data_IF_955302978241
#
_entry.id   IF_955302978241
#
_cell.length_a   1.000
_cell.length_b   1.000
_cell.length_c   1.000
_cell.angle_alpha   90.00
_cell.angle_beta   90.00
_cell.angle_gamma   90.00
#
_symmetry.space_group_name_H-M   'P 1'
#
loop_
_entity.id
_entity.type
_entity.pdbx_description
1 polymer ?
#
# COMPACT_ATOMS: atom_id res chain seq x y z
N UNK A 1 20.46 -4.48 -13.73
CA UNK A 1 19.97 -4.82 -12.80
C UNK A 1 18.80 -3.69 -12.39
N UNK A 2 18.63 -3.70 -10.65
CA UNK A 2 18.16 -2.98 -10.36
C UNK A 2 18.06 -1.73 -10.49
N UNK A 3 19.12 -1.35 -10.99
CA UNK A 3 19.26 0.32 -11.35
C UNK A 3 18.24 0.58 -12.68
N UNK A 4 17.95 -0.29 -13.49
CA UNK A 4 17.24 -0.21 -14.76
C UNK A 4 15.71 0.34 -14.21
N UNK A 5 15.25 -0.19 -13.16
CA UNK A 5 14.06 -0.25 -13.03
C UNK A 5 13.68 1.17 -11.66
N UNK A 6 14.77 0.73 -11.69
CA UNK A 6 15.03 2.40 -10.48
C UNK A 6 14.62 3.64 -11.21
N UNK A 7 15.51 3.41 -12.58
CA UNK A 7 15.29 4.62 -12.87
C UNK A 7 14.29 4.89 -13.66
N UNK A 8 13.55 4.02 -14.10
CA UNK A 8 12.52 4.43 -15.07
C UNK A 8 11.46 4.80 -14.14
N UNK A 9 10.57 5.39 -14.65
CA UNK A 9 9.68 6.33 -14.23
C UNK A 9 9.79 7.01 -13.28
N UNK A 10 8.68 8.05 -12.83
CA UNK A 10 8.92 9.14 -12.05
C UNK A 10 9.25 8.55 -10.66
N UNK A 11 9.49 7.47 -10.27
CA UNK A 11 9.65 7.27 -8.85
C UNK A 11 10.73 6.23 -8.54
N UNK A 12 11.48 6.43 -7.67
CA UNK A 12 12.56 5.15 -7.70
C UNK A 12 12.12 4.17 -6.18
N UNK A 13 12.05 3.21 -6.02
CA UNK A 13 11.91 2.68 -5.21
C UNK A 13 12.12 3.07 -4.10
N UNK A 14 11.75 3.24 -2.63
CA UNK A 14 12.32 3.51 -1.51
C UNK A 14 11.93 2.95 -0.84
N UNK A 15 12.71 2.72 0.43
CA UNK A 15 11.76 2.30 2.01
C UNK A 15 10.64 3.03 2.59
N UNK A 16 10.06 2.43 3.17
CA UNK A 16 9.00 3.15 4.59
C UNK A 16 10.28 4.23 5.14
N UNK A 17 9.19 4.91 4.91
CA UNK A 17 9.82 6.46 5.95
C UNK A 17 9.55 6.17 7.03
N UNK A 18 11.06 6.72 7.90
CA UNK A 18 11.43 6.19 9.51
C UNK A 18 10.18 6.71 10.04
N UNK A 19 9.52 7.98 10.04
CA UNK A 19 8.32 8.29 10.49
C UNK A 19 7.38 7.65 10.81
N UNK A 20 7.41 7.12 9.44
CA UNK A 20 5.74 6.06 9.33
C UNK A 20 6.12 4.79 9.50
N UNK A 21 7.76 4.31 9.24
CA UNK A 21 7.46 3.03 10.33
C UNK A 21 7.33 2.80 11.53
N UNK A 22 8.41 3.80 12.29
CA UNK A 22 7.99 4.13 13.74
C UNK A 22 6.40 3.97 14.31
N UNK A 23 5.44 4.29 13.34
CA UNK A 23 4.36 4.85 14.68
C UNK A 23 3.76 3.26 14.27
N UNK A 24 4.02 2.63 12.88
CA UNK A 24 3.23 1.30 12.84
C UNK A 24 4.12 -0.23 13.21
N UNK A 25 5.14 0.24 13.64
CA UNK A 25 5.89 -0.83 14.28
C UNK A 25 5.05 -1.87 15.18
N UNK A 26 4.42 -1.33 16.29
CA UNK A 26 3.18 -1.65 16.79
C UNK A 26 2.34 -2.73 15.98
N UNK A 27 2.03 -2.74 15.07
CA UNK A 27 0.97 -2.94 14.08
C UNK A 27 1.12 -4.09 12.97
N UNK A 28 2.29 -3.88 12.52
CA UNK A 28 3.13 -5.19 11.38
C UNK A 28 4.48 -5.44 11.78
N UNK A 29 4.61 -7.09 11.65
CA UNK A 29 5.15 -7.19 11.91
C UNK A 29 6.90 -6.64 11.04
N UNK A 30 7.66 -6.91 11.46
CA UNK A 30 9.39 -6.10 10.72
C UNK A 30 9.42 -7.19 9.55
N UNK A 31 8.86 -8.33 8.96
CA UNK A 31 8.66 -8.67 7.86
C UNK A 31 8.61 -7.96 6.65
N UNK A 32 7.41 -7.71 7.47
CA UNK A 32 6.29 -6.49 6.49
C UNK A 32 7.19 -5.19 5.93
N UNK A 33 7.38 -4.89 7.43
CA UNK A 33 8.43 -3.66 7.43
C UNK A 33 9.23 -3.55 6.09
N UNK A 34 10.18 -4.60 6.94
CA UNK A 34 11.61 -4.91 5.91
C UNK A 34 11.22 -4.98 4.10
N UNK A 35 10.22 -5.80 3.81
CA UNK A 35 9.95 -6.19 2.69
C UNK A 35 9.41 -4.92 1.93
N UNK A 36 8.31 -4.04 2.30
CA UNK A 36 7.93 -2.78 1.97
C UNK A 36 8.69 -1.88 0.72
N UNK A 37 8.83 -1.75 -0.26
CA UNK A 37 9.17 -0.22 -0.90
C UNK A 37 8.00 0.61 -1.54
N UNK A 38 8.19 1.44 -1.98
CA UNK A 38 7.53 2.35 -2.38
C UNK A 38 7.62 3.58 -3.51
N UNK A 39 7.19 3.97 -4.26
CA UNK A 39 7.03 5.30 -5.31
C UNK A 39 5.90 5.72 -5.26
N UNK A 40 5.93 7.43 -5.97
CA UNK A 40 5.01 7.94 -6.06
C UNK A 40 4.68 8.03 -7.43
N UNK A 41 3.79 7.67 -7.96
CA UNK A 41 3.56 7.29 -9.63
C UNK A 41 2.41 8.02 -10.21
N UNK A 42 2.52 8.63 -11.40
CA UNK A 42 1.49 8.88 -12.13
C UNK A 42 -0.12 8.37 -12.03
N UNK A 43 -0.90 9.44 -12.77
CA UNK A 43 -2.12 8.90 -13.18
C UNK A 43 -2.51 7.31 -13.86
N UNK A 44 -1.28 7.57 -15.10
CA UNK A 44 -1.17 6.43 -15.70
C UNK A 44 -0.56 4.87 -15.13
N UNK A 45 0.67 5.43 -14.17
CA UNK A 45 0.96 3.77 -13.45
C UNK A 45 0.05 3.27 -12.31
N UNK A 46 -1.09 4.12 -11.61
CA UNK A 46 -1.72 4.00 -10.98
C UNK A 46 -2.95 2.98 -11.44
N UNK A 47 -3.63 3.34 -12.78
CA UNK A 47 -4.85 3.00 -13.13
C UNK A 47 -4.11 1.69 -13.54
N UNK A 48 -3.01 1.29 -14.03
CA UNK A 48 -2.55 -0.03 -14.66
C UNK A 48 -2.53 -0.89 -13.19
N UNK A 49 -1.88 -0.28 -12.33
CA UNK A 49 -1.88 -1.16 -11.28
C UNK A 49 -3.52 -1.45 -10.78
N UNK A 50 -4.43 -0.32 -10.60
CA UNK A 50 -5.37 -0.70 -10.51
C UNK A 50 -6.42 -1.60 -11.39
N UNK A 51 -5.58 -2.03 -12.07
CA UNK A 51 -6.55 -2.62 -13.26
C UNK A 51 -7.43 -3.58 -12.60
N UNK A 52 -7.80 -3.99 -12.10
CA UNK A 52 -8.35 -5.17 -11.31
C UNK A 52 -8.99 -4.89 -10.34
N UNK A 53 -8.79 -3.62 -9.63
CA UNK A 53 -9.44 -3.00 -8.35
C UNK A 53 -11.06 -2.22 -9.14
N UNK A 54 -11.82 -2.57 -7.97
CA UNK A 54 -13.03 -1.11 -8.68
C UNK A 54 -13.11 -0.17 -7.75
N UNK A 55 -11.91 0.22 -7.29
CA UNK A 55 -11.96 1.75 -7.25
C UNK A 55 -11.29 2.69 -7.35
N UNK A 56 -11.73 3.47 -8.81
CA UNK A 56 -10.66 3.93 -9.57
C UNK A 56 -10.23 5.38 -8.97
N UNK A 57 -10.83 6.11 -7.67
CA UNK A 57 -10.09 6.94 -7.21
C UNK A 57 -9.29 6.92 -6.11
N UNK A 58 -8.43 5.90 -6.19
CA UNK A 58 -7.56 5.53 -4.94
C UNK A 58 -6.11 6.32 -4.98
N UNK A 59 -6.05 6.67 -3.90
CA UNK A 59 -4.55 7.40 -3.38
C UNK A 59 -3.10 6.63 -3.26
N UNK A 60 -3.14 5.43 -3.07
CA UNK A 60 -2.08 4.20 -3.48
C UNK A 60 -3.12 2.78 -3.84
N UNK A 61 -1.98 2.07 -4.42
CA UNK A 61 -2.19 0.82 -4.40
C UNK A 61 -1.41 0.06 -4.33
N UNK A 62 -1.22 -0.97 -3.75
CA UNK A 62 -0.35 -2.05 -3.78
C UNK A 62 0.06 -3.20 -4.51
N UNK A 63 1.28 -3.70 -5.25
CA UNK A 63 1.47 -4.50 -6.23
C UNK A 63 2.54 -5.66 -5.17
N UNK A 64 1.76 -6.65 -4.76
CA UNK A 64 3.03 -7.28 -4.44
C UNK A 64 3.65 -6.82 -3.19
N UNK A 65 4.75 -6.53 -3.00
CA UNK A 65 5.24 -5.54 -1.60
C UNK A 65 5.75 -4.32 -2.16
N UNK A 66 5.19 -3.69 -3.22
CA UNK A 66 5.31 -2.14 -4.06
C UNK A 66 4.32 -1.39 -3.69
N UNK A 67 4.02 -0.60 -2.99
CA UNK A 67 3.03 0.73 -3.01
C UNK A 67 3.15 1.74 -3.91
N UNK A 68 2.35 1.84 -4.58
CA UNK A 68 2.48 3.15 -5.48
C UNK A 68 1.31 4.20 -4.90
N UNK A 69 1.90 5.65 -4.58
CA UNK A 69 1.05 6.50 -4.49
C UNK A 69 0.88 7.33 -5.11
N UNK A 70 -0.42 7.72 -5.06
CA UNK A 70 -0.22 9.50 -6.23
C UNK A 70 0.37 10.17 -5.76
N UNK A 71 0.23 10.66 -4.35
CA UNK A 71 0.93 11.97 -4.08
C UNK A 71 2.28 11.83 -3.15
N UNK A 72 2.97 12.29 -3.31
CA UNK A 72 4.07 12.82 -2.27
C UNK A 72 3.88 12.63 -0.80
N UNK A 73 2.90 13.75 -0.41
CA UNK A 73 2.63 14.16 0.95
C UNK A 73 1.60 12.81 1.54
N UNK A 74 1.30 12.42 0.93
CA UNK A 74 0.40 10.65 1.50
C UNK A 74 1.74 9.78 1.97
N UNK A 75 2.44 9.45 0.41
CA UNK A 75 3.71 8.20 1.14
C UNK A 75 4.80 9.32 2.37
N UNK A 76 4.65 10.45 2.48
CA UNK A 76 5.30 10.95 4.01
C UNK A 76 4.86 10.86 5.02
N UNK A 77 3.14 11.20 5.00
CA UNK A 77 2.32 12.31 6.07
C UNK A 77 1.19 11.23 6.42
N UNK A 78 0.71 10.22 5.58
CA UNK A 78 -0.54 9.44 5.91
C UNK A 78 -0.37 8.31 6.35
N UNK A 79 0.11 7.97 7.67
CA UNK A 79 0.15 6.63 8.23
C UNK A 79 -1.00 5.94 7.99
N UNK A 80 -2.32 6.09 8.06
CA UNK A 80 -3.58 5.22 7.78
C UNK A 80 -3.63 5.07 6.67
N UNK A 81 -3.58 5.67 5.56
CA UNK A 81 -2.94 5.14 4.54
C UNK A 81 -2.02 4.25 4.22
N UNK A 82 -1.08 4.05 4.70
CA UNK A 82 0.12 3.68 4.60
C UNK A 82 -0.43 2.14 5.00
N UNK A 83 -0.83 2.33 6.86
CA UNK A 83 -1.49 0.92 7.43
C UNK A 83 -2.36 0.08 6.11
N UNK A 84 -3.39 1.01 5.67
CA UNK A 84 -4.10 0.24 5.20
C UNK A 84 -3.39 -0.55 3.84
N UNK A 85 -2.59 0.05 2.80
CA UNK A 85 -1.54 -0.95 2.12
C UNK A 85 -0.91 -1.72 2.17
N UNK A 86 -0.51 -1.42 3.96
CA UNK A 86 0.72 -2.63 4.00
C UNK A 86 -0.16 -3.60 4.64
N UNK A 87 -1.25 -3.94 4.97
CA UNK A 87 -2.55 -4.82 5.35
C UNK A 87 -2.60 -5.60 4.25
N UNK A 88 -2.37 -5.14 2.91
CA UNK A 88 -1.97 -5.79 1.59
C UNK A 88 -1.14 -6.61 1.25
N UNK A 89 0.12 -5.89 1.57
CA UNK A 89 1.00 -6.26 1.44
C UNK A 89 1.38 -8.16 2.40
N UNK A 90 0.98 -7.64 3.83
CA UNK A 90 0.64 -8.54 4.23
C UNK A 90 0.00 -10.20 4.30
N UNK A 91 -1.23 -9.78 3.45
CA UNK A 91 -1.76 -10.46 2.73
C UNK A 91 -1.24 -11.34 1.26
N UNK A 92 -0.32 -10.10 0.71
CA UNK A 92 0.62 -10.85 -0.14
C UNK A 92 1.31 -11.78 0.32
N UNK A 93 2.27 -11.47 1.10
CA UNK A 93 3.07 -12.63 1.58
C UNK A 93 2.71 -13.71 2.57
N UNK A 94 1.25 -13.56 2.57
CA UNK A 94 0.50 -15.06 3.19
C UNK A 94 -0.05 -16.02 1.99
N UNK A 95 -0.41 -15.09 1.12
CA UNK A 95 -1.48 -15.48 0.15
C UNK A 95 -0.41 -15.74 -1.19
N UNK A 96 0.64 -14.84 -1.70
CA UNK A 96 1.09 -15.31 -2.85
C UNK A 96 -0.14 -14.27 -3.68
N UNK A 97 0.97 -13.78 -5.32
CA UNK A 97 -0.05 -13.28 -6.04
C UNK A 97 -1.27 -13.55 -6.76
N UNK A 98 -0.99 -15.05 -6.90
CA UNK A 98 -2.43 -15.72 -7.54
C UNK A 98 -3.61 -15.88 -6.53
N UNK A 99 -2.95 -16.27 -5.25
CA UNK A 99 -4.65 -16.30 -4.31
C UNK A 99 -5.34 -15.01 -4.26
N UNK A 100 -4.07 -13.94 -4.01
CA UNK A 100 -4.65 -12.60 -3.90
C UNK A 100 -5.24 -11.89 -5.06
N UNK A 101 -4.48 -12.49 -5.92
CA UNK A 101 -5.89 -11.78 -7.20
C UNK A 101 -7.21 -13.05 -7.36
N UNK A 102 -6.87 -14.14 -7.19
CA UNK A 102 -8.37 -14.87 -6.90
C UNK A 102 -9.02 -14.00 -6.28
N UNK A 103 -8.89 -14.18 -5.08
CA UNK A 103 -9.83 -13.78 -3.85
C UNK A 103 -10.63 -12.35 -4.01
N UNK A 104 -9.40 -11.25 -5.01
CA UNK A 104 -9.69 -10.02 -4.91
C UNK A 104 -11.13 -10.03 -5.70
N UNK A 105 -10.62 -10.90 -6.85
CA UNK A 105 -11.45 -11.09 -7.92
C UNK A 105 -13.01 -11.79 -7.55
N UNK A 106 -12.85 -12.66 -6.68
CA UNK A 106 -14.06 -13.49 -6.24
C UNK A 106 -14.85 -13.09 -5.04
N UNK A 107 -14.15 -11.88 -4.43
CA UNK A 107 -14.66 -10.46 -3.10
C UNK A 107 -13.71 -9.88 -2.73
N UNK A 108 -14.01 -8.78 -3.51
CA UNK A 108 -13.39 -7.49 -3.05
C UNK A 108 -12.79 -7.50 -1.74
N UNK A 109 -14.68 -7.30 -2.07
CA UNK A 109 -14.87 -6.76 -0.47
C UNK A 109 -13.85 -7.42 1.17
N UNK A 110 -14.10 -8.84 1.16
CA UNK A 110 -13.43 -9.35 1.79
C UNK A 110 -12.04 -9.53 1.75
N UNK A 111 -11.40 -9.05 0.96
CA UNK A 111 -10.01 -8.46 0.69
C UNK A 111 -9.50 -7.03 1.49
N UNK A 112 -10.42 -6.48 1.20
CA UNK A 112 -10.59 -4.49 1.55
C UNK A 112 -10.67 -4.58 3.10
N UNK A 113 -11.73 -5.47 3.65
CA UNK A 113 -12.00 -5.03 5.06
C UNK A 113 -11.34 -4.82 6.02
N UNK A 114 -10.43 -6.17 5.63
CA UNK A 114 -9.09 -5.83 7.01
C UNK A 114 -8.13 -4.49 6.84
N UNK A 115 -7.89 -4.26 5.70
CA UNK A 115 -7.39 -2.81 5.15
C UNK A 115 -8.27 -1.68 5.32
N UNK A 116 -9.13 -1.51 5.39
CA UNK A 116 -9.90 -0.51 5.91
C UNK A 116 -10.31 -0.27 7.74
N UNK A 117 -10.24 -1.77 8.09
CA UNK A 117 -10.23 -2.31 9.87
C UNK A 117 -8.93 -1.46 10.17
N UNK A 118 -7.81 -1.80 9.29
CA UNK A 118 -6.18 -1.25 10.15
C UNK A 118 -6.48 0.20 9.98
N UNK A 119 -6.88 0.81 8.77
CA UNK A 119 -7.08 2.36 8.36
C UNK A 119 -7.75 3.26 9.18
N UNK A 120 -8.62 2.69 9.52
CA UNK A 120 -9.89 3.08 10.64
C UNK A 120 -8.89 3.02 11.93
N UNK A 121 -8.58 1.58 12.41
CA UNK A 121 -7.61 1.59 13.62
C UNK A 121 -7.25 2.68 14.33
N UNK A 122 -5.90 2.94 12.97
CA UNK A 122 -4.62 3.61 12.87
C UNK A 122 -5.31 5.25 13.00
N UNK A 123 -6.29 5.42 12.35
CA UNK A 123 -6.73 6.77 12.45
C UNK A 123 -7.49 6.87 13.53
N UNK A 124 -7.89 6.16 14.36
CA UNK A 124 -8.53 6.76 15.69
C UNK A 124 -7.27 7.22 16.86
N UNK A 125 -6.57 5.64 16.58
CA UNK A 125 -5.25 5.63 17.49
C UNK A 125 -4.31 6.39 17.45
N UNK A 126 -4.06 7.05 16.73
CA UNK A 126 -3.14 8.19 16.57
C UNK A 126 -3.68 9.31 16.35
N UNK A 127 -4.76 9.69 16.07
CA UNK A 127 -5.86 10.82 15.69
C UNK A 127 -5.56 11.13 14.13
N UNK A 128 -5.49 10.28 13.26
CA UNK A 128 -4.39 10.80 12.20
C UNK A 128 -5.87 11.04 10.89
N UNK A 129 -5.83 11.80 10.32
CA UNK A 129 -6.64 12.08 8.99
C UNK A 129 -6.41 10.63 8.07
N UNK A 130 -7.76 10.09 7.80
CA UNK A 130 -7.74 8.68 6.51
C UNK A 130 -7.75 8.96 5.52
N UNK A 131 -7.53 8.46 4.19
CA UNK A 131 -7.37 8.93 2.64
C UNK A 131 -8.30 7.22 2.20
N UNK A 132 -8.61 7.61 0.93
CA UNK A 132 -9.14 6.35 0.07
C UNK A 132 -7.72 5.44 -0.28
N UNK A 133 -7.41 4.42 -0.41
CA UNK A 133 -6.48 3.28 -0.45
C UNK A 133 -7.20 2.50 -1.84
N UNK A 134 -6.67 1.71 -2.07
CA UNK A 134 -7.31 0.46 -2.90
C UNK A 134 -6.87 -0.67 -2.32
#
# INVERSE_FOLDING_TARGET
LEKSHRTAAAGTLQRIPLDIRAQLEPYYSLQVLDSVRFKVGDDAELNAANTMLQNPDVNAVTMLDIIVFRHEADAQNNVALWAHELKHVEQYLQWGAAEFALRYVRDYTQVEAPAYGMQSQISRELRVPSGLGG
#
